data_IF_043775559174
#
_entry.id   IF_043775559174
#
_cell.length_a   1.000
_cell.length_b   1.000
_cell.length_c   1.000
_cell.angle_alpha   90.00
_cell.angle_beta   90.00
_cell.angle_gamma   90.00
#
_symmetry.space_group_name_H-M   'P 1'
#
loop_
_entity.id
_entity.type
_entity.pdbx_description
1 polymer ?
#
# COMPACT_ATOMS: atom_id res chain seq x y z
N UNK A 1 -12.69 7.88 11.60
CA UNK A 1 -11.86 6.65 11.52
C UNK A 1 -12.17 6.32 10.12
N UNK A 2 -10.82 6.13 8.89
CA UNK A 2 -11.10 5.89 8.06
C UNK A 2 -11.80 4.78 7.13
N UNK A 3 -12.24 4.65 5.92
CA UNK A 3 -12.99 3.54 5.35
C UNK A 3 -11.79 2.22 5.41
N UNK A 4 -10.53 2.85 5.02
CA UNK A 4 -9.15 1.86 5.35
C UNK A 4 -8.49 1.69 6.19
N UNK A 5 -8.88 1.83 7.65
CA UNK A 5 -8.13 1.27 8.70
C UNK A 5 -9.68 0.03 8.69
N UNK A 6 -10.78 0.37 8.91
CA UNK A 6 -11.59 -0.72 8.67
C UNK A 6 -11.25 -1.99 7.44
N UNK A 7 -11.09 -1.57 6.53
CA UNK A 7 -10.26 -2.19 5.90
C UNK A 7 -9.43 -3.32 6.60
N UNK A 8 -8.63 -2.25 6.97
CA UNK A 8 -7.42 -3.14 7.22
C UNK A 8 -7.56 -4.18 8.66
N UNK A 9 -8.40 -3.74 8.98
CA UNK A 9 -8.78 -4.37 10.59
C UNK A 9 -10.24 -5.78 9.87
N UNK A 10 -10.17 -5.43 8.71
CA UNK A 10 -11.12 -7.42 8.19
C UNK A 10 -9.73 -7.99 7.72
N UNK A 11 -9.12 -7.42 6.95
CA UNK A 11 -7.65 -7.84 6.22
C UNK A 11 -6.86 -8.70 7.36
N UNK A 12 -6.55 -8.25 8.27
CA UNK A 12 -6.08 -8.68 9.58
C UNK A 12 -6.50 -9.74 10.25
N UNK A 13 -7.69 -9.41 10.40
CA UNK A 13 -8.69 -10.97 10.75
C UNK A 13 -8.77 -11.67 10.12
N UNK A 14 -8.73 -11.88 8.99
CA UNK A 14 -8.68 -13.20 7.98
C UNK A 14 -7.01 -13.60 7.19
N UNK A 15 -6.52 -12.77 7.43
CA UNK A 15 -5.04 -13.16 7.87
C UNK A 15 -4.50 -14.00 8.89
N UNK A 16 -4.67 -13.48 10.15
CA UNK A 16 -4.60 -14.39 11.29
C UNK A 16 -5.32 -15.55 11.54
N UNK A 17 -6.69 -15.24 11.23
CA UNK A 17 -7.53 -16.83 11.08
C UNK A 17 -6.89 -17.55 10.58
N UNK A 18 -6.42 -17.17 8.94
CA UNK A 18 -5.94 -18.60 8.08
C UNK A 18 -4.59 -19.07 9.11
N UNK A 19 -3.86 -18.28 8.97
CA UNK A 19 -2.43 -18.72 9.74
C UNK A 19 -2.62 -19.56 10.68
N UNK A 20 -3.52 -19.11 11.76
CA UNK A 20 -4.30 -20.42 12.86
C UNK A 20 -4.64 -21.52 12.32
N UNK A 21 -5.43 -21.49 11.31
CA UNK A 21 -6.09 -22.87 10.72
C UNK A 21 -5.51 -23.69 10.49
N UNK A 22 -4.51 -23.08 9.42
CA UNK A 22 -3.46 -23.79 8.85
C UNK A 22 -1.91 -24.03 9.78
N UNK A 23 -2.11 -23.79 11.48
CA UNK A 23 -1.25 -24.41 11.77
C UNK A 23 0.15 -23.33 11.91
N UNK A 24 -0.01 -22.28 11.06
CA UNK A 24 1.29 -22.02 10.54
C UNK A 24 2.34 -20.84 11.56
N UNK A 25 1.16 -20.76 13.06
CA UNK A 25 1.62 -20.05 13.73
C UNK A 25 0.91 -20.56 15.07
N UNK A 26 1.34 -20.31 15.76
CA UNK A 26 1.24 -20.61 17.57
C UNK A 26 0.95 -19.28 18.05
N UNK A 27 -0.05 -18.67 18.43
CA UNK A 27 -0.43 -17.39 19.13
C UNK A 27 -0.77 -17.53 20.60
N UNK A 28 -0.53 -16.99 21.80
CA UNK A 28 -0.71 -16.80 22.88
C UNK A 28 -2.14 -15.88 23.20
N UNK A 29 -2.01 -15.09 22.33
CA UNK A 29 -2.91 -13.73 22.08
C UNK A 29 -3.30 -13.59 20.85
N UNK A 30 -4.53 -13.91 20.08
CA UNK A 30 -5.11 -13.82 19.17
C UNK A 30 -5.23 -12.75 18.97
N UNK A 31 -5.64 -11.46 19.55
CA UNK A 31 -6.44 -10.12 19.75
C UNK A 31 -4.47 -9.33 19.54
N UNK A 32 -4.01 -9.60 20.51
CA UNK A 32 -2.46 -8.63 20.07
C UNK A 32 -1.86 -8.73 19.02
N UNK A 33 -1.87 -10.37 18.26
CA UNK A 33 -1.61 -10.64 17.14
C UNK A 33 -2.06 -9.58 15.73
N UNK A 34 -3.73 -10.01 15.92
CA UNK A 34 -4.67 -9.08 14.88
C UNK A 34 -4.16 -7.37 14.83
N UNK A 35 -4.32 -7.45 16.07
CA UNK A 35 -4.11 -5.60 15.97
C UNK A 35 -2.51 -5.58 15.85
N UNK A 36 -1.71 -6.17 15.75
CA UNK A 36 -0.13 -5.80 15.28
C UNK A 36 -0.08 -5.92 13.57
N UNK A 37 -1.00 -6.69 13.38
CA UNK A 37 -1.44 -6.95 11.83
C UNK A 37 -1.72 -5.59 11.18
N UNK A 38 -3.22 -5.39 11.63
CA UNK A 38 -3.99 -4.10 11.66
C UNK A 38 -3.01 -2.99 11.73
N UNK A 39 -2.55 -2.65 12.29
CA UNK A 39 -1.46 -1.60 12.53
C UNK A 39 -0.48 -1.62 11.05
N UNK A 40 0.12 -2.64 11.02
CA UNK A 40 1.16 -2.85 9.79
C UNK A 40 0.45 -2.30 8.54
N UNK A 41 -0.72 -3.08 8.25
CA UNK A 41 -1.56 -2.74 7.37
C UNK A 41 -2.07 -1.22 6.93
N UNK A 42 -2.76 -0.93 8.01
CA UNK A 42 -2.74 0.67 8.40
C UNK A 42 -1.90 1.66 7.57
N UNK A 43 -0.46 0.97 8.31
CA UNK A 43 0.10 2.09 8.12
C UNK A 43 0.53 1.61 6.84
N UNK A 44 0.85 0.65 5.75
CA UNK A 44 1.24 0.69 4.52
C UNK A 44 -0.06 1.52 3.33
N UNK A 45 -1.23 1.01 4.06
CA UNK A 45 -2.29 1.36 3.09
C UNK A 45 -2.15 3.27 3.15
N UNK A 46 -1.58 3.81 4.04
CA UNK A 46 -1.33 5.14 4.20
C UNK A 46 -0.21 5.54 3.39
N UNK A 47 0.62 4.65 3.61
CA UNK A 47 1.91 5.05 2.32
C UNK A 47 1.98 4.99 1.32
N UNK A 48 0.74 3.81 0.53
CA UNK A 48 0.28 3.79 -0.52
C UNK A 48 -0.19 4.86 -1.19
N UNK A 49 -0.76 5.38 0.14
CA UNK A 49 -1.67 6.57 -0.63
C UNK A 49 -0.69 7.80 -0.98
N UNK A 50 -0.37 8.26 0.20
CA UNK A 50 0.60 9.13 -0.02
C UNK A 50 2.06 9.05 -1.42
N UNK A 51 2.28 8.06 -1.84
CA UNK A 51 2.92 7.47 -2.93
C UNK A 51 2.25 7.68 -4.24
N UNK A 52 0.92 7.51 -4.07
CA UNK A 52 -0.35 7.56 -5.19
C UNK A 52 0.03 9.00 -5.47
N UNK A 53 -0.71 10.01 -4.45
CA UNK A 53 -0.08 11.75 -4.34
C UNK A 53 1.22 12.26 -5.05
N UNK A 54 2.01 11.91 -4.28
CA UNK A 54 2.78 12.16 -4.95
C UNK A 54 3.66 11.86 -6.32
N UNK A 55 3.31 10.92 -6.21
CA UNK A 55 3.12 10.11 -8.18
C UNK A 55 2.45 10.99 -8.89
N UNK A 56 1.66 11.49 -8.43
CA UNK A 56 0.50 12.27 -9.41
C UNK A 56 0.91 13.81 -9.54
N UNK A 57 1.84 14.26 -8.53
CA UNK A 57 2.25 15.63 -8.18
C UNK A 57 3.45 15.53 -9.12
N UNK A 58 4.28 14.76 -9.38
CA UNK A 58 5.65 14.46 -10.16
C UNK A 58 4.82 14.70 -11.13
N UNK A 59 3.70 13.69 -11.69
CA UNK A 59 3.19 13.66 -13.23
C UNK A 59 2.89 15.17 -13.85
N UNK A 60 2.41 15.76 -12.44
CA UNK A 60 1.41 17.31 -12.81
C UNK A 60 2.82 17.95 -13.33
N UNK A 61 3.80 18.05 -12.23
CA UNK A 61 4.78 19.20 -12.48
C UNK A 61 5.45 18.66 -14.22
N UNK A 62 5.54 17.38 -14.47
CA UNK A 62 6.27 17.20 -15.77
C UNK A 62 5.02 16.90 -16.73
N UNK A 63 4.08 17.66 -17.08
CA UNK A 63 2.76 17.41 -17.55
C UNK A 63 2.89 18.24 -19.03
N UNK A 64 3.79 19.22 -19.26
CA UNK A 64 3.99 19.71 -20.48
C UNK A 64 5.15 18.69 -21.37
N UNK A 65 6.27 18.21 -20.79
CA UNK A 65 7.02 17.51 -21.21
C UNK A 65 6.44 15.97 -21.61
N UNK A 66 5.35 15.57 -21.23
CA UNK A 66 4.82 14.62 -20.96
C UNK A 66 3.71 14.26 -22.13
N UNK A 67 3.01 15.26 -22.35
CA UNK A 67 1.88 15.90 -23.49
C UNK A 67 2.79 15.96 -24.83
N UNK A 68 4.10 16.78 -24.65
CA UNK A 68 4.88 16.93 -25.97
C UNK A 68 5.11 15.69 -26.49
N UNK A 69 5.57 14.53 -25.87
CA UNK A 69 6.24 13.16 -26.38
C UNK A 69 5.40 11.88 -26.20
N UNK A 70 4.18 12.51 -26.59
CA UNK A 70 2.99 11.39 -26.65
C UNK A 70 2.63 10.14 -26.13
N UNK A 71 3.38 10.12 -24.99
CA UNK A 71 3.50 9.10 -24.22
C UNK A 71 2.61 8.62 -23.51
N UNK A 72 1.73 7.00 -23.38
CA UNK A 72 0.91 6.82 -22.98
C UNK A 72 0.65 7.14 -21.30
N UNK A 73 0.44 8.25 -20.75
CA UNK A 73 0.38 9.02 -19.18
C UNK A 73 -0.05 7.67 -18.58
N UNK A 74 -0.75 6.04 -18.51
CA UNK A 74 -0.77 5.85 -17.58
C UNK A 74 0.63 4.76 -17.56
N UNK A 75 1.54 4.35 -18.79
CA UNK A 75 2.28 3.28 -18.41
C UNK A 75 3.38 4.60 -17.56
N UNK A 76 3.45 5.93 -17.74
CA UNK A 76 4.02 6.75 -16.98
C UNK A 76 4.19 6.75 -15.53
N UNK A 77 2.59 6.61 -15.32
CA UNK A 77 2.63 6.68 -13.43
C UNK A 77 2.79 5.17 -12.98
N UNK A 78 2.82 4.03 -14.01
CA UNK A 78 3.78 2.67 -13.44
C UNK A 78 4.98 2.93 -13.23
N UNK A 79 5.26 3.44 -14.20
CA UNK A 79 7.14 3.81 -14.46
C UNK A 79 7.17 4.27 -13.09
N UNK A 80 7.00 5.74 -12.81
CA UNK A 80 6.68 6.49 -11.29
C UNK A 80 6.21 6.32 -10.10
N UNK A 81 5.47 5.27 -10.41
CA UNK A 81 5.07 4.67 -8.94
C UNK A 81 6.39 3.28 -8.39
N UNK A 82 6.74 2.87 -9.38
CA UNK A 82 7.64 2.03 -9.31
C UNK A 82 9.06 2.32 -8.91
N UNK A 83 9.60 3.66 -9.60
CA UNK A 83 10.70 4.33 -8.95
C UNK A 83 10.62 4.82 -7.66
N UNK A 84 9.22 5.76 -7.52
CA UNK A 84 9.29 5.95 -5.97
C UNK A 84 9.06 4.89 -5.04
N UNK A 85 8.34 3.83 -5.12
CA UNK A 85 8.40 2.14 -4.30
C UNK A 85 9.38 1.98 -4.02
N UNK A 86 10.46 1.69 -4.69
CA UNK A 86 12.15 1.36 -4.43
C UNK A 86 12.47 2.25 -3.94
N UNK A 87 12.66 3.46 -4.25
CA UNK A 87 13.53 5.03 -3.66
C UNK A 87 12.94 4.73 -1.41
N UNK A 88 11.93 4.72 -1.79
CA UNK A 88 11.33 4.47 -0.29
C UNK A 88 11.47 3.55 0.16
N UNK A 89 11.84 1.78 -0.50
CA UNK A 89 11.88 0.82 0.05
C UNK A 89 10.62 0.13 0.41
N UNK A 90 9.44 0.24 -0.57
CA UNK A 90 8.47 -0.33 -0.73
C UNK A 90 8.88 -0.88 -1.47
N UNK A 91 7.58 -2.53 -1.42
CA UNK A 91 7.04 -3.34 -2.60
C UNK A 91 5.75 -3.15 -3.32
N UNK A 92 5.71 -2.66 -4.53
CA UNK A 92 4.33 -2.65 -4.86
C UNK A 92 3.67 -4.44 -5.43
#
# INVERSE_FOLDING_TARGET
MGKKDELAGRMAQEVIKRLVVRRLIETKDEARAREAVRRILSENLLAEQKLDADARALMMDHAKEIRDSASDYKRLLTLVKGKLAKERGFTL
#
